data_IF_556218379200
#
_entry.id   IF_556218379200
#
_cell.length_a   1.000
_cell.length_b   1.000
_cell.length_c   1.000
_cell.angle_alpha   90.00
_cell.angle_beta   90.00
_cell.angle_gamma   90.00
#
_symmetry.space_group_name_H-M   'P 1'
#
loop_
_entity.id
_entity.type
_entity.pdbx_description
1 polymer ?
#
# COMPACT_ATOMS: atom_id res chain seq x y z
N UNK A 1 -12.70 10.62 3.31
CA UNK A 1 -12.91 8.96 3.41
C UNK A 1 -14.22 8.44 4.33
N UNK A 2 -14.81 8.00 4.06
CA UNK A 2 -16.07 6.74 4.81
C UNK A 2 -15.47 6.40 5.72
N UNK A 3 -15.60 6.53 6.79
CA UNK A 3 -15.30 5.77 8.24
C UNK A 3 -16.28 4.87 8.48
N UNK A 4 -15.63 3.40 8.81
CA UNK A 4 -16.59 2.96 9.45
C UNK A 4 -17.42 3.39 10.66
N UNK A 5 -18.84 2.95 10.19
CA UNK A 5 -19.81 3.30 11.86
C UNK A 5 -20.30 2.23 12.60
N UNK A 6 -20.04 0.98 12.10
CA UNK A 6 -19.80 -0.44 12.75
C UNK A 6 -18.36 -1.36 12.54
N UNK A 7 -17.81 -1.34 13.63
CA UNK A 7 -16.58 -1.82 13.84
C UNK A 7 -16.76 -3.93 13.88
N UNK A 8 -16.66 -4.45 13.14
CA UNK A 8 -16.79 -5.86 13.17
C UNK A 8 -16.06 -6.82 14.44
N UNK A 9 -16.73 -7.73 14.86
CA UNK A 9 -15.81 -8.11 16.03
C UNK A 9 -15.30 -9.71 14.71
N UNK A 10 -14.20 -10.06 15.49
CA UNK A 10 -13.86 -11.22 14.91
C UNK A 10 -14.10 -12.49 15.81
N UNK A 11 -14.03 -13.89 15.31
CA UNK A 11 -13.87 -15.32 15.66
C UNK A 11 -13.84 -15.25 17.26
N UNK A 12 -12.98 -14.17 17.84
CA UNK A 12 -12.48 -14.27 19.27
C UNK A 12 -13.17 -13.36 20.07
N UNK A 13 -14.37 -12.80 19.67
CA UNK A 13 -14.71 -11.46 20.32
C UNK A 13 -14.06 -10.05 20.17
N UNK A 14 -13.00 -9.98 19.77
CA UNK A 14 -12.06 -8.66 19.76
C UNK A 14 -12.58 -7.55 18.42
N UNK A 15 -12.38 -6.35 18.13
CA UNK A 15 -12.53 -5.51 17.28
C UNK A 15 -11.84 -6.14 15.95
N UNK A 16 -12.20 -5.95 15.15
CA UNK A 16 -11.24 -6.02 13.78
C UNK A 16 -10.67 -4.23 13.33
N UNK A 17 -9.70 -4.55 12.60
CA UNK A 17 -9.36 -3.32 12.49
C UNK A 17 -9.28 -3.51 10.82
N UNK A 18 -9.26 -2.01 10.58
CA UNK A 18 -9.44 -1.67 9.27
C UNK A 18 -8.45 -1.53 8.89
N UNK A 19 -8.06 -2.17 7.10
CA UNK A 19 -6.56 -1.67 6.84
C UNK A 19 -7.38 -1.54 5.05
N UNK A 20 -5.87 -1.65 4.34
CA UNK A 20 -6.34 -0.81 2.84
C UNK A 20 -5.52 -1.87 2.28
N UNK A 21 -6.24 -2.61 1.13
CA UNK A 21 -4.99 -3.51 -0.10
C UNK A 21 -4.49 -2.91 -0.38
N UNK A 22 -3.03 -3.04 -0.96
CA UNK A 22 -1.98 -2.51 -1.79
C UNK A 22 -1.54 -3.47 -3.08
N UNK A 23 -2.31 -4.65 -2.88
CA UNK A 23 -2.22 -5.48 -4.20
C UNK A 23 -2.41 -5.15 -4.94
N UNK A 24 -2.22 -5.13 -6.70
CA UNK A 24 -2.77 -5.29 -7.84
C UNK A 24 -4.10 -5.42 -8.08
N UNK A 25 -4.42 -6.37 -7.56
CA UNK A 25 -5.72 -6.95 -7.69
C UNK A 25 -6.74 -6.38 -6.59
N UNK A 26 -6.71 -5.57 -6.28
CA UNK A 26 -7.59 -4.97 -4.92
C UNK A 26 -7.03 -3.51 -4.15
N UNK A 27 -6.35 -2.64 -5.85
CA UNK A 27 -5.67 -1.62 -5.31
C UNK A 27 -6.40 -0.45 -4.37
N UNK A 28 -5.97 -0.10 -3.39
CA UNK A 28 -6.65 0.91 -2.30
C UNK A 28 -8.00 0.13 -1.68
N UNK A 29 -8.35 -1.24 -1.96
CA UNK A 29 -9.88 -1.51 -1.31
C UNK A 29 -9.58 -1.52 0.12
N UNK A 30 -10.51 -1.33 1.07
CA UNK A 30 -10.07 -1.55 2.38
C UNK A 30 -11.14 -2.64 3.06
N UNK A 31 -10.66 -3.06 3.91
CA UNK A 31 -10.95 -4.65 4.65
C UNK A 31 -10.82 -4.71 6.08
N UNK A 32 -11.56 -5.58 6.76
CA UNK A 32 -11.48 -6.07 8.02
C UNK A 32 -10.59 -7.56 8.25
N UNK A 33 -9.78 -7.17 9.01
CA UNK A 33 -9.19 -8.75 9.80
C UNK A 33 -8.72 -8.21 11.56
N UNK A 34 -8.93 -9.34 12.12
CA UNK A 34 -8.35 -9.66 12.69
C UNK A 34 -6.99 -9.66 13.82
N UNK A 35 -6.63 -8.98 14.42
CA UNK A 35 -4.91 -8.37 15.04
C UNK A 35 -4.17 -9.84 14.83
N UNK A 36 -4.33 -11.31 14.89
CA UNK A 36 -4.05 -12.41 15.33
C UNK A 36 -4.24 -13.02 13.91
N UNK A 37 -4.49 -12.22 12.89
CA UNK A 37 -4.78 -12.97 11.33
C UNK A 37 -3.08 -13.07 11.14
N UNK A 38 -2.85 -14.55 10.64
CA UNK A 38 -1.91 -15.48 9.85
C UNK A 38 -0.83 -15.18 11.60
N UNK A 39 -1.22 -15.50 12.72
CA UNK A 39 -0.06 -15.30 13.70
C UNK A 39 -0.06 -16.24 13.74
N UNK A 40 1.61 -16.57 14.06
CA UNK A 40 2.17 -17.86 14.14
C UNK A 40 2.05 -18.50 15.51
N UNK A 41 2.12 -17.81 16.60
CA UNK A 41 1.54 -18.60 17.64
C UNK A 41 0.65 -18.35 18.17
N UNK A 42 -0.06 -19.28 18.22
CA UNK A 42 -1.18 -19.71 19.03
C UNK A 42 -2.48 -20.09 17.70
N UNK A 43 -3.41 -20.52 18.37
CA UNK A 43 -4.76 -21.08 16.71
C UNK A 43 -4.85 -19.26 15.89
N UNK A 44 -4.72 -19.25 15.00
CA UNK A 44 -4.55 -17.84 13.94
C UNK A 44 -6.05 -18.01 13.60
N UNK A 45 -6.59 -16.22 13.90
CA UNK A 45 -7.87 -15.89 13.63
C UNK A 45 -8.03 -15.38 12.15
N UNK A 46 -8.64 -16.06 11.56
CA UNK A 46 -8.95 -15.97 9.55
C UNK A 46 -10.32 -15.06 9.63
N UNK A 47 -10.53 -14.54 10.61
CA UNK A 47 -11.44 -13.55 10.21
C UNK A 47 -11.11 -12.37 9.03
N UNK A 48 -11.92 -12.27 7.86
CA UNK A 48 -11.10 -11.37 6.97
C UNK A 48 -12.56 -10.73 6.37
N UNK A 49 -13.25 -9.47 6.27
CA UNK A 49 -14.60 -8.86 5.55
C UNK A 49 -14.31 -7.95 4.62
N UNK A 50 -14.42 -7.66 3.90
CA UNK A 50 -14.31 -6.64 3.00
C UNK A 50 -14.91 -5.72 3.43
N UNK A 51 -14.83 -4.00 3.48
CA UNK A 51 -15.31 -3.21 4.00
C UNK A 51 -15.80 -2.03 2.76
N UNK A 52 -14.85 -1.91 1.33
CA UNK A 52 -15.01 -1.26 0.14
C UNK A 52 -15.69 -2.33 -0.56
N UNK A 53 -16.77 -2.27 -1.55
CA UNK A 53 -16.94 -2.82 -3.02
C UNK A 53 -15.86 -2.57 -3.62
N UNK A 54 -15.76 -3.84 -4.75
CA UNK A 54 -15.01 -4.34 -5.27
C UNK A 54 -14.58 -2.87 -6.75
N UNK A 55 -13.63 -2.21 -6.99
CA UNK A 55 -13.38 -1.49 -7.98
C UNK A 55 -13.71 -1.77 -9.38
N UNK A 56 -14.63 -1.02 -9.81
CA UNK A 56 -14.95 -1.41 -11.70
C UNK A 56 -13.71 -2.22 -12.43
N UNK A 57 -13.60 -2.80 -13.67
CA UNK A 57 -12.59 -3.35 -14.01
C UNK A 57 -11.58 -1.74 -14.76
N UNK A 58 -12.34 -1.11 -15.43
CA UNK A 58 -11.53 0.39 -15.71
C UNK A 58 -11.47 1.14 -14.78
N UNK A 59 -11.66 1.36 -13.36
CA UNK A 59 -11.44 2.25 -12.35
C UNK A 59 -10.22 1.47 -11.83
N UNK A 60 -10.00 -0.41 -11.83
CA UNK A 60 -9.18 -0.56 -11.50
C UNK A 60 -7.41 -0.26 -12.62
N UNK A 61 -7.77 -0.50 -13.81
CA UNK A 61 -6.44 -0.65 -14.86
C UNK A 61 -6.07 0.99 -14.69
N UNK A 62 -7.01 2.07 -14.60
CA UNK A 62 -7.35 3.36 -14.57
C UNK A 62 -5.99 3.58 -13.46
N UNK A 63 -6.17 3.30 -11.64
CA UNK A 63 -5.58 3.39 -11.14
C UNK A 63 -4.25 2.90 -11.09
N UNK A 64 -3.65 1.58 -11.35
CA UNK A 64 -2.53 0.39 -11.63
C UNK A 64 -1.69 1.34 -12.58
N UNK A 65 -2.42 1.94 -13.75
CA UNK A 65 -1.62 2.66 -14.82
C UNK A 65 -1.02 3.45 -14.17
N UNK A 66 -1.99 4.74 -13.04
CA UNK A 66 -1.69 5.93 -12.56
C UNK A 66 -0.08 5.84 -11.71
N UNK A 67 -0.83 4.62 -10.41
CA UNK A 67 0.29 4.15 -9.50
C UNK A 67 1.78 3.64 -10.50
N UNK A 68 1.54 3.19 -11.55
CA UNK A 68 2.84 2.63 -12.28
C UNK A 68 3.68 4.05 -12.63
N UNK A 69 2.68 4.66 -13.25
CA UNK A 69 3.31 6.52 -14.02
C UNK A 69 3.97 6.83 -13.18
N UNK A 70 3.52 6.77 -11.60
CA UNK A 70 3.94 7.71 -10.56
C UNK A 70 5.57 7.40 -10.27
N UNK A 71 5.13 5.83 -10.15
CA UNK A 71 6.38 5.37 -9.74
C UNK A 71 7.90 5.67 -10.59
N UNK A 72 7.29 5.34 -11.67
CA UNK A 72 8.35 5.31 -12.83
C UNK A 72 8.50 7.03 -13.02
N UNK A 73 8.17 8.14 -12.45
CA UNK A 73 8.81 9.36 -12.49
C UNK A 73 9.50 9.24 -11.28
N UNK A 74 8.76 9.02 -10.01
CA UNK A 74 9.75 8.66 -8.99
C UNK A 74 11.11 8.39 -8.76
N UNK A 75 11.52 7.18 -9.72
CA UNK A 75 12.54 6.47 -10.11
C UNK A 75 13.54 7.37 -10.84
N UNK A 76 13.02 7.69 -12.22
CA UNK A 76 13.27 8.82 -13.10
C UNK A 76 13.90 10.06 -12.15
N UNK A 77 13.42 10.79 -11.09
CA UNK A 77 14.20 11.78 -10.41
C UNK A 77 14.79 11.44 -9.31
N UNK A 78 14.51 10.26 -9.47
CA UNK A 78 15.94 9.73 -7.89
C UNK A 78 16.57 9.10 -8.08
N UNK A 79 17.06 8.50 -9.90
CA UNK A 79 18.22 8.86 -10.77
C UNK A 79 18.73 9.78 -11.11
N UNK A 80 18.25 11.19 -11.55
CA UNK A 80 18.33 11.97 -11.55
C UNK A 80 19.49 12.59 -10.65
N UNK A 81 18.68 13.19 -9.49
CA UNK A 81 19.25 13.47 -8.30
C UNK A 81 20.75 12.79 -7.55
N UNK A 82 20.73 11.50 -8.24
CA UNK A 82 21.66 10.49 -7.73
C UNK A 82 23.12 10.84 -8.84
N UNK A 83 22.62 11.14 -10.10
CA UNK A 83 23.37 11.50 -11.38
C UNK A 83 24.01 13.19 -10.78
N UNK A 84 23.14 13.62 -10.38
CA UNK A 84 23.49 15.17 -10.41
C UNK A 84 24.40 15.35 -8.93
N UNK A 85 24.08 14.31 -7.68
CA UNK A 85 25.16 14.56 -6.59
C UNK A 85 26.52 13.73 -6.85
N UNK A 86 26.54 13.05 -7.72
CA UNK A 86 27.86 12.16 -9.11
C UNK A 86 28.44 13.48 -9.53
N UNK A 87 28.01 14.26 -10.13
CA UNK A 87 28.16 14.97 -10.88
C UNK A 87 29.04 16.38 -9.91
N UNK A 88 28.19 16.39 -8.91
CA UNK A 88 28.68 17.47 -7.71
C UNK A 88 30.02 17.09 -7.37
N UNK A 89 29.69 16.25 -6.73
CA UNK A 89 31.31 15.60 -6.13
C UNK A 89 32.92 15.24 -7.07
N UNK A 90 32.34 14.94 -7.88
CA UNK A 90 33.21 15.06 -9.33
C UNK A 90 34.26 16.39 -9.87
N UNK A 91 32.84 17.28 -9.66
CA UNK A 91 33.27 18.66 -9.74
C UNK A 91 34.28 18.82 -8.34
N UNK A 92 33.98 18.76 -7.58
CA UNK A 92 34.81 19.35 -6.09
C UNK A 92 35.68 18.78 -6.45
N UNK A 93 36.07 17.36 -6.26
CA UNK A 93 37.40 16.75 -6.42
C UNK A 93 38.33 17.38 -7.31
N UNK A 94 37.77 17.43 -8.73
CA UNK A 94 38.99 18.00 -9.74
C UNK A 94 39.28 19.84 -9.35
N UNK A 95 38.66 20.12 -8.36
CA UNK A 95 38.65 21.89 -8.30
C UNK A 95 39.37 21.97 -6.49
N UNK A 96 40.04 21.37 -6.41
CA UNK A 96 40.82 20.92 -4.54
C UNK A 96 41.71 19.83 -5.43
#
# INVERSE_FOLDING_TARGET
MEMPRVIPVCYYGNPAKLNTSWSNDNPGRRFFRCKKFGSEFGKPCRFFIWFDPPLTPHSQIVLLGLLKKVRTLEDARRTERKTWFLVLVFVTVLLF
#
